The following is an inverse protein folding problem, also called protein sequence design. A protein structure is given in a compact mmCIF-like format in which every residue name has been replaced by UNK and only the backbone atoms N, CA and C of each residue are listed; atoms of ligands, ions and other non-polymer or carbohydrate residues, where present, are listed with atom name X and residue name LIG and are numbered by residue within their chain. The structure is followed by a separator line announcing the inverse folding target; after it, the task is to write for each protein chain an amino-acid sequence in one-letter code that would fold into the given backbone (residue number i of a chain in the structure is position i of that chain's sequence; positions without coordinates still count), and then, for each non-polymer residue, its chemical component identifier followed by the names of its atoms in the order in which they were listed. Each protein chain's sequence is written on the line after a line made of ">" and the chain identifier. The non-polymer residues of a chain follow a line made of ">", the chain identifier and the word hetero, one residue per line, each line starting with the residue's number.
data_IF_440976783736
#
_entry.id   IF_440976783736
#
_cell.length_a   1.000
_cell.length_b   1.000
_cell.length_c   1.000
_cell.angle_alpha   90.00
_cell.angle_beta   90.00
_cell.angle_gamma   90.00
#
_symmetry.space_group_name_H-M   'P 1'
#
loop_
_entity.id
_entity.type
_entity.pdbx_description
1 polymer ?
#
# COMPACT_ATOMS: atom_id res chain seq x y z
N UNK A 1 8.89 16.56 7.08
CA UNK A 1 7.99 16.65 5.66
C UNK A 1 9.05 15.93 4.68
N UNK A 2 8.97 15.27 3.88
CA UNK A 2 9.89 14.28 2.63
C UNK A 2 9.61 15.01 1.53
N UNK A 3 10.11 15.50 0.48
CA UNK A 3 10.08 16.03 -0.39
C UNK A 3 9.40 15.05 -1.37
N UNK A 4 9.58 13.53 -1.76
CA UNK A 4 8.15 12.49 -1.83
C UNK A 4 6.65 13.13 -1.19
N UNK A 5 6.20 13.15 -0.28
CA UNK A 5 5.29 13.43 0.33
C UNK A 5 4.49 14.93 -0.86
N UNK A 6 5.38 15.89 -0.76
CA UNK A 6 5.11 17.13 -1.77
C UNK A 6 4.88 16.67 -3.14
N UNK A 7 5.36 15.95 -3.94
CA UNK A 7 5.41 15.46 -5.21
C UNK A 7 4.40 14.16 -5.54
N UNK A 8 3.70 13.85 -4.17
CA UNK A 8 2.39 13.12 -4.26
C UNK A 8 1.47 13.65 -4.25
N UNK A 9 1.29 15.04 -3.56
CA UNK A 9 -0.14 15.83 -3.71
C UNK A 9 0.67 16.59 -5.16
N UNK A 10 1.31 16.80 -5.66
CA UNK A 10 1.38 17.44 -6.94
C UNK A 10 1.38 16.72 -8.39
N UNK A 11 1.10 15.30 -8.17
CA UNK A 11 1.31 14.19 -9.32
C UNK A 11 2.53 14.21 -10.00
N UNK A 12 3.74 14.35 -8.71
CA UNK A 12 4.62 14.66 -9.81
C UNK A 12 5.58 12.67 -10.13
N UNK A 13 4.94 12.26 -10.23
CA UNK A 13 5.70 10.55 -10.33
C UNK A 13 6.91 10.22 -10.39
N UNK A 14 7.07 11.10 -11.82
CA UNK A 14 8.44 11.04 -12.21
C UNK A 14 9.74 11.45 -10.94
N UNK A 15 8.90 12.98 -10.23
CA UNK A 15 10.17 13.14 -9.62
C UNK A 15 10.27 12.40 -8.24
N UNK A 16 9.19 12.23 -7.60
CA UNK A 16 8.79 11.53 -6.54
C UNK A 16 9.86 9.97 -7.14
N UNK A 17 9.74 9.01 -7.92
CA UNK A 17 10.34 7.76 -8.52
C UNK A 17 12.11 8.19 -8.65
N UNK A 18 12.89 9.26 -9.17
CA UNK A 18 13.99 9.65 -8.88
C UNK A 18 14.43 9.72 -7.77
N UNK A 19 13.39 10.69 -6.81
CA UNK A 19 14.10 10.48 -5.18
C UNK A 19 13.57 9.65 -4.82
N UNK A 20 13.09 8.76 -4.81
CA UNK A 20 12.88 7.39 -4.40
C UNK A 20 14.62 6.43 -4.64
N UNK A 21 14.66 6.29 -5.81
CA UNK A 21 15.38 5.69 -6.16
C UNK A 21 17.06 5.93 -5.70
N UNK A 22 17.13 7.45 -5.52
CA UNK A 22 18.37 7.89 -4.54
C UNK A 22 18.88 7.50 -3.25
N UNK A 23 17.35 7.43 -2.78
CA UNK A 23 17.33 6.76 -1.21
C UNK A 23 18.13 5.46 -1.14
N UNK A 24 19.12 5.66 -0.30
CA UNK A 24 19.85 4.60 0.01
C UNK A 24 19.49 3.69 0.94
N UNK A 25 19.18 3.36 1.91
CA UNK A 25 18.61 2.71 2.78
C UNK A 25 17.18 3.53 2.92
N UNK A 26 16.12 2.57 2.36
CA UNK A 26 14.39 2.71 1.98
C UNK A 26 13.73 1.90 3.75
N UNK A 27 13.33 3.21 3.84
CA UNK A 27 12.81 2.29 5.23
C UNK A 27 11.20 2.19 4.10
N UNK A 28 10.80 1.35 5.75
CA UNK A 28 9.10 0.72 5.40
C UNK A 28 8.56 1.86 5.41
N UNK A 29 8.72 3.44 5.94
CA UNK A 29 7.46 4.23 5.51
C UNK A 29 7.98 5.08 4.02
N UNK A 30 9.48 4.95 3.56
CA UNK A 30 9.35 5.35 2.18
C UNK A 30 8.82 4.57 0.89
N UNK A 31 8.63 3.15 1.55
CA UNK A 31 7.95 2.63 0.59
C UNK A 31 6.41 2.79 0.63
N UNK A 32 5.93 2.83 1.56
CA UNK A 32 4.42 3.23 1.34
C UNK A 32 4.02 4.49 1.41
N UNK A 33 5.00 5.40 1.16
CA UNK A 33 4.59 6.80 0.72
C UNK A 33 4.91 6.48 -1.00
N UNK A 34 5.89 6.41 -1.61
CA UNK A 34 5.86 5.57 -3.18
C UNK A 34 4.20 5.28 -3.39
N UNK A 35 4.04 4.12 -2.81
CA UNK A 35 2.89 3.42 -2.60
C UNK A 35 1.55 4.09 -3.05
N UNK A 36 1.73 4.87 -2.22
CA UNK A 36 0.02 5.85 -2.11
C UNK A 36 0.23 7.21 -3.11
N UNK A 37 1.54 7.39 -3.60
CA UNK A 37 2.12 8.46 -4.41
C UNK A 37 1.52 7.55 -6.00
N UNK A 38 1.70 6.27 -6.07
CA UNK A 38 1.02 5.88 -7.30
C UNK A 38 0.49 5.00 -7.57
N UNK A 39 -0.21 4.79 -6.69
CA UNK A 39 -1.80 4.77 -6.11
C UNK A 39 -2.89 5.56 -6.73
N UNK A 40 -2.04 7.34 -6.23
CA UNK A 40 -3.04 8.09 -6.08
C UNK A 40 -3.18 8.36 -8.04
N UNK A 41 -1.55 8.43 -8.95
CA UNK A 41 -1.81 8.54 -9.90
C UNK A 41 -2.16 7.51 -10.75
N UNK A 42 -2.83 6.30 -10.27
CA UNK A 42 -3.34 5.21 -10.64
C UNK A 42 -2.31 4.45 -11.31
N UNK A 43 -1.01 4.21 -11.07
CA UNK A 43 -0.10 3.55 -11.46
C UNK A 43 0.04 2.53 -11.13
N UNK A 44 -0.80 1.42 -10.59
CA UNK A 44 -1.31 0.16 -9.63
C UNK A 44 -0.19 -0.82 -9.93
N UNK A 45 0.36 -1.37 -11.10
CA UNK A 45 1.14 -2.34 -11.44
C UNK A 45 2.80 -1.55 -10.88
N UNK A 46 2.56 -0.68 -11.20
CA UNK A 46 4.59 -0.21 -10.73
C UNK A 46 3.69 -0.02 -8.64
N UNK A 47 3.04 0.41 -8.04
CA UNK A 47 2.69 0.25 -6.36
C UNK A 47 2.68 -1.11 -6.40
N UNK A 48 1.87 -2.07 -6.74
CA UNK A 48 1.91 -3.43 -6.50
C UNK A 48 3.78 -4.40 -6.94
N UNK A 49 4.34 -3.33 -8.26
CA UNK A 49 5.87 -4.04 -7.50
C UNK A 49 6.43 -3.89 -6.72
N UNK A 50 6.34 -2.47 -5.95
CA UNK A 50 7.15 -2.25 -5.02
C UNK A 50 6.35 -2.82 -3.71
N UNK A 51 5.18 -3.51 -3.53
CA UNK A 51 4.67 -4.08 -2.76
C UNK A 51 5.57 -5.36 -2.88
N UNK A 52 5.55 -5.95 -3.78
CA UNK A 52 6.50 -7.21 -4.07
C UNK A 52 7.51 -7.30 -4.13
N UNK A 53 8.06 -6.46 -3.91
CA UNK A 53 9.62 -5.94 -3.64
C UNK A 53 10.31 -5.88 -2.07
N UNK A 54 8.95 -5.16 -1.46
CA UNK A 54 8.98 -5.16 0.02
C UNK A 54 9.27 -6.44 0.70
N UNK A 55 8.31 -7.28 0.10
CA UNK A 55 7.16 -8.64 0.73
C UNK A 55 8.87 -9.61 0.72
N UNK A 56 9.49 -9.65 -0.86
CA UNK A 56 11.21 -10.78 -0.54
C UNK A 56 11.70 -10.27 0.20
N UNK A 57 11.49 -8.97 1.11
CA UNK A 57 13.05 -9.16 2.43
C UNK A 57 12.26 -8.82 4.07
N UNK A 58 10.83 -7.95 3.33
CA UNK A 58 10.53 -7.74 4.90
C UNK A 58 8.91 -8.05 4.94
N UNK A 59 8.10 -8.23 5.96
CA UNK A 59 6.88 -8.57 5.97
C UNK A 59 5.82 -6.89 5.79
N UNK A 60 5.25 -6.88 4.79
CA UNK A 60 4.23 -5.55 4.30
C UNK A 60 3.38 -5.36 5.70
N UNK A 61 2.94 -4.06 5.77
CA UNK A 61 2.14 -3.57 6.64
C UNK A 61 0.88 -3.35 5.58
N UNK A 62 -0.11 -3.59 6.81
CA UNK A 62 -1.94 -3.41 6.54
C UNK A 62 -2.00 -2.08 5.26
N UNK A 63 -1.10 -0.78 5.61
CA UNK A 63 -1.14 0.46 5.27
C UNK A 63 -0.97 0.61 3.86
N UNK A 64 -0.14 -0.52 3.37
CA UNK A 64 0.62 -0.35 2.32
C UNK A 64 -0.44 -1.19 0.78
N UNK A 65 -1.02 -1.82 1.49
CA UNK A 65 -2.37 -1.98 0.58
C UNK A 65 -3.77 -1.73 0.99
N UNK A 66 -3.73 -0.90 2.04
CA UNK A 66 -4.87 0.05 1.71
C UNK A 66 -5.00 1.40 1.24
N UNK A 67 -3.42 2.05 0.87
CA UNK A 67 -3.15 2.94 0.06
C UNK A 67 -3.34 2.51 -1.47
N UNK A 68 -3.01 1.17 -1.53
CA UNK A 68 -3.22 0.59 -2.81
C UNK A 68 -4.73 0.80 -3.47
N UNK A 69 -5.44 0.15 -2.97
CA UNK A 69 -6.62 -0.49 -2.29
C UNK A 69 -7.37 0.95 -2.32
N UNK A 70 -7.22 1.80 -2.03
CA UNK A 70 -8.31 3.59 -2.07
C UNK A 70 -7.91 4.39 -3.44
N UNK A 71 -6.50 3.66 -3.86
CA UNK A 71 -6.26 4.15 -5.05
C UNK A 71 -7.12 3.33 -6.17
N UNK A 72 -7.10 2.11 -6.68
CA UNK A 72 -8.16 1.41 -7.20
C UNK A 72 -9.03 2.07 -6.86
N UNK A 73 -10.29 1.75 -5.72
CA UNK A 73 -11.35 1.91 -6.01
C UNK A 73 -11.78 3.88 -6.33
N UNK A 74 -10.71 4.82 -5.81
CA UNK A 74 -10.88 6.10 -6.90
C UNK A 74 -10.76 6.17 -8.27
N UNK A 75 -9.98 5.56 -8.59
CA UNK A 75 -9.82 4.98 -10.36
C UNK A 75 -11.28 4.13 -10.42
N UNK A 76 -12.42 3.81 -10.20
CA UNK A 76 -13.06 2.30 -10.23
C UNK A 76 -13.07 1.27 -11.07
N UNK A 77 -12.16 1.00 -10.18
CA UNK A 77 -11.00 -0.28 -10.82
C UNK A 77 -11.97 -1.57 -9.83
N UNK A 78 -12.72 -2.18 -9.66
CA UNK A 78 -13.61 -2.78 -9.22
C UNK A 78 -12.38 -4.54 -9.30
N UNK A 79 -12.35 -4.41 -10.09
CA UNK A 79 -11.55 -6.17 -10.16
C UNK A 79 -9.80 -6.18 -9.06
N UNK A 80 -9.52 -4.80 -9.71
CA UNK A 80 -8.44 -4.42 -9.00
C UNK A 80 -8.32 -4.23 -7.49
N UNK A 81 -9.46 -3.52 -7.03
CA UNK A 81 -9.62 -3.44 -5.91
C UNK A 81 -10.02 -4.28 -5.40
N UNK A 82 -10.51 -5.93 -5.66
CA UNK A 82 -10.90 -6.93 -5.07
C UNK A 82 -9.92 -7.62 -5.34
N UNK A 83 -8.88 -7.88 -5.79
CA UNK A 83 -7.94 -8.56 -5.97
C UNK A 83 -6.59 -8.04 -4.88
N UNK A 84 -6.69 -6.83 -4.61
CA UNK A 84 -5.97 -6.18 -3.66
C UNK A 84 -6.51 -6.51 -2.08
N UNK A 85 -7.66 -6.65 -1.91
CA UNK A 85 -8.86 -6.78 -0.72
C UNK A 85 -8.45 -8.42 -0.76
N UNK A 86 -8.59 -9.04 -1.08
CA UNK A 86 -7.81 -10.11 -1.00
C UNK A 86 -6.93 -10.86 -0.76
N UNK A 87 -6.09 -10.13 -1.41
CA UNK A 87 -4.46 -10.62 -0.63
C UNK A 87 -4.02 -10.31 0.77
N UNK A 88 -5.09 -8.86 0.93
CA UNK A 88 -4.60 -8.27 2.11
C UNK A 88 -5.50 -9.32 3.05
N UNK A 89 -6.37 -9.58 2.86
CA UNK A 89 -7.28 -10.35 4.01
C UNK A 89 -6.16 -11.92 4.60
N UNK A 90 -5.65 -12.18 3.01
CA UNK A 90 -4.89 -13.58 3.26
C UNK A 90 -4.00 -13.31 4.27
N UNK A 91 -2.94 -11.71 3.98
CA UNK A 91 -2.14 -11.99 4.94
C UNK A 91 -2.17 -11.18 6.13
N UNK A 92 -3.16 -10.66 6.36
CA UNK A 92 -3.68 -10.10 7.78
C UNK A 92 -5.04 -10.57 8.02
N UNK A 93 -4.94 -11.70 8.06
CA UNK A 93 -6.67 -12.59 9.04
C UNK A 93 -6.67 -11.35 10.23
N UNK A 94 -8.31 -11.20 9.88
CA UNK A 94 -8.67 -10.86 11.41
C UNK A 94 -8.50 -12.00 12.63
N UNK A 95 -8.22 -11.27 13.48
CA UNK A 95 -8.14 -12.38 14.66
C UNK A 95 -9.72 -12.52 14.91
N UNK A 96 -10.32 -13.53 15.21
CA UNK A 96 -11.53 -13.24 15.49
C UNK A 96 -11.34 -13.44 17.21
N UNK A 97 -11.40 -12.57 17.86
CA UNK A 97 -11.75 -12.83 19.34
C UNK A 97 -12.12 -14.37 19.63
N UNK A 98 -11.23 -14.47 20.38
CA UNK A 98 -12.22 -16.47 20.79
C UNK A 98 -12.73 -16.19 21.65
N UNK A 99 -13.36 -15.19 22.49
CA UNK A 99 -14.19 -14.97 23.84
C UNK A 99 -15.66 -14.08 23.54
N UNK A 100 -16.45 -14.36 22.76
CA UNK A 100 -17.48 -14.40 22.92
C UNK A 100 -17.90 -16.08 22.91
N UNK A 101 -18.22 -16.74 24.32
CA UNK A 101 -19.00 -17.99 24.39
C UNK A 101 -20.18 -17.91 24.41
N UNK A 102 -21.37 -18.19 23.62
CA UNK A 102 -22.64 -18.05 23.73
C UNK A 102 -23.27 -18.31 25.20
N UNK A 103 -22.66 -18.46 25.99
CA UNK A 103 -23.10 -19.37 27.58
C UNK A 103 -23.18 -18.13 29.02
N UNK A 104 -22.51 -16.82 28.50
CA UNK A 104 -22.92 -15.72 29.51
C UNK A 104 -23.82 -15.05 28.87
N UNK A 105 -25.08 -15.83 28.25
CA UNK A 105 -26.34 -14.57 28.31
C UNK A 105 -27.60 -14.96 29.84
#
# INVERSE_FOLDING_TARGET
>A
VCALNACSHSGLVSEARLIFKNIEMKTMRIYSTMIDCLSRASAFEQAQELIDEYERNHSPDSTMYMALLSGARNAKNAYLSQNIYDRMKNLFPEKKDPLISPDDA
#
